data_IF_833331167489
#
_entry.id   IF_833331167489
#
_cell.length_a   1.000
_cell.length_b   1.000
_cell.length_c   1.000
_cell.angle_alpha   90.00
_cell.angle_beta   90.00
_cell.angle_gamma   90.00
#
_symmetry.space_group_name_H-M   'P 1'
#
loop_
_entity.id
_entity.type
_entity.pdbx_description
1 polymer ?
#
# COMPACT_ATOMS: atom_id res chain seq x y z
N UNK A 1 -46.82 1.01 36.30
CA UNK A 1 -46.50 -0.59 35.52
C UNK A 1 -45.68 0.19 34.49
N UNK A 2 -44.14 0.29 34.57
CA UNK A 2 -43.34 0.84 33.23
C UNK A 2 -42.65 0.14 33.28
N UNK A 3 -42.53 -0.49 31.90
CA UNK A 3 -42.18 -1.35 30.71
C UNK A 3 -41.10 -0.72 30.21
N UNK A 4 -39.35 -1.21 30.86
CA UNK A 4 -38.44 -0.76 30.82
C UNK A 4 -38.56 -1.17 29.43
N UNK A 5 -38.15 -0.60 28.19
CA UNK A 5 -37.90 -0.95 26.54
C UNK A 5 -36.44 -1.10 26.63
N UNK A 6 -36.36 -2.60 26.36
CA UNK A 6 -34.80 -3.18 26.15
C UNK A 6 -34.01 -2.39 24.96
N UNK A 7 -33.24 -1.74 25.16
CA UNK A 7 -32.42 -1.22 23.58
C UNK A 7 -31.70 -1.97 23.60
N UNK A 8 -32.02 -3.18 22.72
CA UNK A 8 -30.59 -3.97 21.76
C UNK A 8 -29.64 -3.34 21.26
N UNK A 9 -28.77 -2.91 21.92
CA UNK A 9 -27.63 -2.30 21.69
C UNK A 9 -26.89 -3.68 20.89
N UNK A 10 -27.02 -2.90 19.17
CA UNK A 10 -26.47 -3.65 18.19
C UNK A 10 -24.98 -3.44 18.45
N UNK A 11 -24.51 -4.03 19.16
CA UNK A 11 -22.77 -4.21 18.83
C UNK A 11 -22.39 -4.90 17.66
N UNK A 12 -21.71 -3.63 16.96
CA UNK A 12 -21.16 -3.84 15.79
C UNK A 12 -19.84 -4.58 16.19
N UNK A 13 -20.00 -6.26 16.09
CA UNK A 13 -18.72 -6.86 16.48
C UNK A 13 -17.88 -6.19 15.48
N UNK A 14 -16.06 -5.90 16.15
CA UNK A 14 -15.51 -5.88 15.09
C UNK A 14 -15.26 -6.90 14.25
N UNK A 15 -15.20 -6.78 12.87
CA UNK A 15 -14.81 -7.86 11.51
C UNK A 15 -13.46 -7.93 11.89
N UNK A 16 -12.79 -8.66 12.29
CA UNK A 16 -11.50 -8.92 12.39
C UNK A 16 -10.96 -9.12 10.75
N UNK A 17 -10.23 -7.69 10.45
CA UNK A 17 -9.89 -7.56 9.24
C UNK A 17 -9.05 -8.72 8.85
N UNK A 18 -9.79 -9.48 7.69
CA UNK A 18 -9.45 -10.86 7.09
C UNK A 18 -8.02 -10.42 6.61
N UNK A 19 -6.82 -11.22 6.72
CA UNK A 19 -5.86 -11.27 5.98
C UNK A 19 -5.66 -11.02 4.71
N UNK A 20 -5.25 -9.72 4.11
CA UNK A 20 -5.62 -9.62 2.65
C UNK A 20 -4.90 -10.69 1.89
N UNK A 21 -5.37 -11.26 0.87
CA UNK A 21 -4.45 -12.21 0.32
C UNK A 21 -3.69 -12.01 -0.69
N UNK A 22 -3.86 -10.49 -0.69
CA UNK A 22 -2.98 -9.96 -2.31
C UNK A 22 -2.04 -9.26 -1.40
N UNK A 23 -1.45 -9.02 0.15
CA UNK A 23 -0.18 -8.55 0.58
C UNK A 23 0.95 -9.37 0.21
N UNK A 24 1.93 -9.10 0.29
CA UNK A 24 2.09 -7.74 0.38
C UNK A 24 2.15 -6.64 -1.10
N UNK A 25 1.50 -7.83 -2.09
CA UNK A 25 1.61 -6.77 -3.23
C UNK A 25 0.98 -6.12 -3.79
N UNK A 26 -0.08 -5.83 -3.07
CA UNK A 26 -1.17 -4.64 -3.02
C UNK A 26 -0.10 -3.00 -3.13
N UNK A 27 0.15 -3.72 -1.50
CA UNK A 27 1.36 -2.61 -0.28
C UNK A 27 2.43 -1.89 -1.40
N UNK A 28 2.90 -3.22 -2.03
CA UNK A 28 3.83 -2.49 -3.12
C UNK A 28 3.30 -1.83 -4.01
N UNK A 29 2.52 -2.12 -4.99
CA UNK A 29 2.12 -1.93 -6.28
C UNK A 29 1.89 0.42 -5.64
N UNK A 30 0.97 -0.29 -4.40
CA UNK A 30 0.80 1.21 -3.88
C UNK A 30 2.18 2.12 -3.26
N UNK A 31 2.79 1.55 -3.01
CA UNK A 31 4.47 1.94 -2.77
C UNK A 31 4.87 3.13 -3.87
N UNK A 32 5.17 1.94 -4.94
CA UNK A 32 6.49 2.42 -5.97
C UNK A 32 5.41 3.54 -6.80
N UNK A 33 3.83 3.27 -6.80
CA UNK A 33 2.83 4.37 -7.72
C UNK A 33 2.96 5.80 -6.54
N UNK A 34 3.05 5.56 -5.67
CA UNK A 34 3.63 6.54 -4.26
C UNK A 34 5.21 7.02 -4.99
N UNK A 35 5.97 6.28 -4.90
CA UNK A 35 7.33 6.62 -5.31
C UNK A 35 7.01 7.36 -6.74
N UNK A 36 6.78 6.63 -7.85
CA UNK A 36 6.94 7.73 -9.21
C UNK A 36 6.05 9.31 -8.93
N UNK A 37 4.99 8.65 -8.45
CA UNK A 37 4.59 10.35 -8.11
C UNK A 37 5.35 11.37 -7.23
N UNK A 38 6.42 10.97 -6.46
CA UNK A 38 7.11 11.92 -5.53
C UNK A 38 8.05 12.33 -6.30
N UNK A 39 8.74 11.45 -6.61
CA UNK A 39 10.13 11.47 -7.99
C UNK A 39 9.61 12.62 -8.90
N UNK A 40 8.64 12.49 -9.61
CA UNK A 40 8.04 13.20 -10.71
C UNK A 40 6.98 15.00 -10.20
N UNK A 41 6.89 14.63 -8.96
CA UNK A 41 6.62 15.89 -8.21
C UNK A 41 7.71 16.60 -7.22
N UNK A 42 9.26 16.02 -6.60
CA UNK A 42 10.08 16.83 -6.04
C UNK A 42 11.47 17.01 -6.60
N UNK A 43 11.30 16.02 -8.09
CA UNK A 43 12.73 16.07 -8.35
C UNK A 43 13.82 15.85 -7.31
N UNK A 44 13.68 15.46 -6.28
CA UNK A 44 15.32 15.19 -5.19
C UNK A 44 15.73 14.23 -5.59
N UNK A 45 15.02 12.63 -5.99
CA UNK A 45 16.12 11.67 -6.38
C UNK A 45 16.36 11.69 -7.73
N UNK A 46 17.34 10.84 -8.03
CA UNK A 46 17.75 10.74 -9.27
C UNK A 46 17.32 9.70 -10.03
N UNK A 47 16.89 8.50 -9.65
CA UNK A 47 16.08 8.11 -10.49
C UNK A 47 15.11 8.30 -10.97
N UNK A 48 15.19 7.67 -12.39
CA UNK A 48 13.62 8.35 -13.20
C UNK A 48 12.44 8.08 -12.29
N UNK A 49 11.38 8.45 -12.82
CA UNK A 49 10.05 8.48 -12.17
C UNK A 49 9.12 6.70 -12.90
N UNK A 50 9.68 6.64 -13.92
CA UNK A 50 9.39 5.33 -14.82
C UNK A 50 10.17 4.28 -15.00
N UNK A 51 11.01 3.97 -13.53
CA UNK A 51 11.48 2.80 -13.12
C UNK A 51 10.26 2.59 -11.92
N UNK A 52 9.90 3.54 -11.19
CA UNK A 52 9.53 2.83 -10.12
C UNK A 52 7.63 2.87 -10.56
N UNK A 53 7.06 3.38 -11.58
CA UNK A 53 5.66 3.11 -12.44
C UNK A 53 6.00 1.30 -12.62
N UNK A 54 7.58 0.93 -13.54
CA UNK A 54 7.16 -0.27 -13.71
C UNK A 54 7.06 -1.29 -13.11
N UNK A 55 7.58 -0.63 -11.71
CA UNK A 55 7.66 -1.53 -10.69
C UNK A 55 6.27 -1.89 -9.80
N UNK A 56 5.45 -1.00 -10.05
CA UNK A 56 4.48 -0.42 -9.37
C UNK A 56 3.02 -1.19 -10.03
N UNK A 57 3.67 -1.41 -11.44
CA UNK A 57 2.39 -2.52 -12.49
C UNK A 57 3.11 -3.85 -12.43
N UNK A 58 4.04 -4.20 -12.14
CA UNK A 58 4.96 -5.64 -11.96
C UNK A 58 3.70 -6.47 -10.51
N UNK A 59 3.77 -5.81 -9.32
CA UNK A 59 3.34 -5.81 -7.99
C UNK A 59 1.67 -5.98 -8.28
N UNK A 60 0.80 -4.83 -8.89
CA UNK A 60 -0.54 -4.74 -9.74
C UNK A 60 -0.51 -6.26 -10.14
N UNK A 61 -0.04 -6.63 -11.26
CA UNK A 61 0.01 -8.09 -11.87
C UNK A 61 0.03 -9.19 -11.07
N UNK A 62 0.74 -8.91 -10.10
CA UNK A 62 1.38 -9.95 -8.90
C UNK A 62 0.07 -10.30 -7.90
N UNK A 63 -0.68 -8.85 -7.39
CA UNK A 63 -1.65 -9.04 -7.10
C UNK A 63 -2.80 -9.48 -7.68
N UNK A 64 -3.44 -9.47 -8.87
CA UNK A 64 -3.86 -9.42 -9.66
C UNK A 64 -4.03 -11.89 -10.25
N UNK A 65 -2.60 -12.10 -9.96
CA UNK A 65 -2.01 -13.39 -9.61
C UNK A 65 -2.42 -13.83 -8.43
N UNK A 66 -2.74 -13.55 -7.68
CA UNK A 66 -2.87 -13.76 -5.91
C UNK A 66 -4.00 -13.78 -5.93
N UNK A 67 -5.30 -13.69 -6.91
CA UNK A 67 -6.66 -13.85 -6.75
C UNK A 67 -7.27 -12.66 -6.12
N UNK A 68 -6.62 -11.31 -6.25
CA UNK A 68 -7.47 -10.04 -6.32
C UNK A 68 -9.01 -10.39 -6.85
N UNK A 69 -9.49 -9.65 -6.21
CA UNK A 69 -11.10 -9.91 -6.97
C UNK A 69 -11.06 -9.11 -7.94
N UNK A 70 -12.00 -8.26 -8.56
CA UNK A 70 -12.17 -7.91 -9.92
C UNK A 70 -11.15 -6.42 -9.89
N UNK A 71 -10.53 -6.60 -10.71
CA UNK A 71 -9.18 -5.49 -11.44
C UNK A 71 -9.36 -4.54 -10.79
N UNK A 72 -10.73 -3.45 -11.24
CA UNK A 72 -10.99 -2.37 -10.82
C UNK A 72 -11.19 -1.91 -8.85
N UNK A 73 -11.37 -3.33 -7.98
CA UNK A 73 -11.30 -2.73 -6.57
C UNK A 73 -10.00 -3.41 -6.19
N UNK A 74 -8.96 -3.77 -6.67
CA UNK A 74 -7.49 -3.56 -6.37
C UNK A 74 -7.37 -2.29 -6.90
N UNK A 75 -7.61 -1.45 -8.13
CA UNK A 75 -6.71 -0.18 -8.10
C UNK A 75 -7.21 0.45 -7.22
N UNK A 76 -8.99 1.06 -6.87
CA UNK A 76 -9.26 1.33 -6.07
C UNK A 76 -8.58 1.76 -4.45
N UNK A 77 -8.08 0.13 -4.29
CA UNK A 77 -7.65 -0.44 -3.13
C UNK A 77 -6.04 0.49 -3.17
N UNK A 78 -5.15 0.06 -3.96
CA UNK A 78 -3.88 1.03 -4.59
C UNK A 78 -3.83 2.37 -4.96
N UNK A 79 -4.98 2.83 -5.39
CA UNK A 79 -4.89 4.06 -4.72
C UNK A 79 -5.51 4.97 -3.82
N UNK A 80 -6.02 4.16 -2.50
CA UNK A 80 -6.25 4.91 -1.33
C UNK A 80 -4.68 4.44 -0.74
N UNK A 81 -4.35 3.51 -0.95
CA UNK A 81 -2.78 3.46 -0.32
C UNK A 81 -1.33 3.96 -1.01
N UNK A 82 -2.16 4.36 -2.03
CA UNK A 82 -0.89 5.57 -2.51
C UNK A 82 -1.27 6.85 -1.85
N UNK A 83 -1.98 7.23 -1.81
CA UNK A 83 -2.61 8.81 -0.57
C UNK A 83 -1.67 8.20 0.44
N UNK A 84 -1.63 7.14 1.49
CA UNK A 84 -1.25 7.07 2.81
C UNK A 84 0.55 6.97 2.20
N UNK A 85 0.82 5.96 1.17
CA UNK A 85 2.00 6.37 1.47
C UNK A 85 2.94 7.30 0.49
N UNK A 86 2.18 8.13 -0.10
CA UNK A 86 2.80 9.71 -0.72
C UNK A 86 2.91 10.33 0.47
N UNK A 87 2.21 10.48 1.67
CA UNK A 87 2.13 10.88 2.84
C UNK A 87 3.59 10.64 3.76
N UNK A 88 3.69 9.32 3.65
CA UNK A 88 4.53 8.41 4.20
C UNK A 88 6.10 9.01 3.56
N UNK A 89 6.24 9.18 2.32
CA UNK A 89 7.28 9.27 1.42
C UNK A 89 7.75 10.95 2.14
N UNK A 90 6.78 11.77 2.16
CA UNK A 90 7.01 13.31 2.06
C UNK A 90 7.19 13.47 3.80
N UNK A 91 6.96 12.77 4.44
CA UNK A 91 7.56 12.79 6.55
C UNK A 91 8.79 11.90 5.85
N UNK A 92 9.15 11.06 5.28
CA UNK A 92 10.55 10.52 5.68
C UNK A 92 11.68 11.05 4.99
N UNK A 93 11.49 11.91 3.66
CA UNK A 93 12.09 12.41 2.89
C UNK A 93 12.14 13.78 3.03
N UNK A 94 11.40 14.33 2.96
CA UNK A 94 11.38 16.01 3.08
C UNK A 94 10.94 16.47 4.88
N UNK A 95 10.49 16.27 5.39
CA UNK A 95 10.16 16.55 6.65
C UNK A 95 11.62 15.74 8.02
N UNK A 96 12.58 14.98 7.36
CA UNK A 96 13.50 13.84 7.83
C UNK A 96 12.63 12.93 9.30
N UNK A 97 11.52 12.67 9.17
CA UNK A 97 10.93 12.38 10.03
C UNK A 97 11.65 10.66 10.47
N UNK A 98 12.12 10.04 11.06
CA UNK A 98 13.04 9.09 11.38
C UNK A 98 11.61 7.65 11.73
N UNK A 99 10.98 8.25 12.02
CA UNK A 99 9.62 6.83 12.44
C UNK A 99 9.03 6.89 10.73
N UNK A 100 8.75 7.35 9.88
CA UNK A 100 8.20 7.54 8.95
C UNK A 100 9.35 6.96 7.75
N UNK A 101 10.86 7.42 8.15
CA UNK A 101 11.84 6.81 7.35
C UNK A 101 11.85 4.94 7.81
N UNK A 102 12.15 5.10 8.94
CA UNK A 102 11.75 3.44 9.64
C UNK A 102 10.86 2.44 9.19
N UNK A 103 9.30 3.03 8.73
CA UNK A 103 8.49 2.19 8.35
C UNK A 103 8.52 2.41 6.70
N UNK A 104 9.18 3.41 6.17
CA UNK A 104 9.12 3.44 4.74
C UNK A 104 10.09 1.73 4.15
N UNK A 105 11.98 2.13 4.85
CA UNK A 105 12.83 1.21 4.96
C UNK A 105 12.14 -0.19 4.88
N UNK A 106 11.41 -0.56 6.23
CA UNK A 106 10.67 -1.74 6.26
C UNK A 106 9.84 -2.26 5.19
N UNK A 107 8.71 -0.97 4.48
CA UNK A 107 7.91 -1.81 3.21
C UNK A 107 8.81 -1.78 2.32
N UNK A 108 10.01 -0.97 2.19
CA UNK A 108 10.92 -1.75 0.98
C UNK A 108 11.43 -2.61 0.57
N UNK A 109 11.77 -3.42 1.99
CA UNK A 109 12.36 -3.97 2.53
C UNK A 109 11.50 -5.32 2.20
N UNK A 110 10.30 -5.64 2.37
CA UNK A 110 9.33 -6.70 1.94
C UNK A 110 8.74 -6.46 0.89
N UNK A 111 9.24 -5.08 -0.23
CA UNK A 111 8.71 -5.64 -1.25
C UNK A 111 9.68 -5.96 -2.44
N UNK A 112 10.94 -5.85 -1.40
CA UNK A 112 12.09 -6.33 -2.66
C UNK A 112 12.41 -8.28 -2.00
N UNK A 113 12.28 -8.65 -0.61
CA UNK A 113 12.03 -9.80 -0.55
C UNK A 113 10.48 -10.63 -1.27
N UNK A 114 9.60 -9.98 -1.49
CA UNK A 114 8.10 -10.50 -1.73
C UNK A 114 8.60 -10.62 -3.39
N UNK A 115 9.37 -9.37 -4.37
CA UNK A 115 9.82 -9.73 -5.58
C UNK A 115 10.58 -10.80 -6.11
N UNK A 116 11.52 -11.13 -5.31
CA UNK A 116 12.98 -12.13 -5.36
C UNK A 116 11.96 -13.25 -5.17
N UNK A 117 11.20 -13.57 -4.25
CA UNK A 117 10.67 -15.00 -4.45
C UNK A 117 9.56 -14.97 -4.95
N UNK A 118 9.00 -13.84 -5.90
CA UNK A 118 8.06 -13.96 -7.17
C UNK A 118 8.79 -13.90 -8.55
N UNK A 119 10.23 -13.80 -8.55
CA UNK A 119 10.87 -13.59 -9.60
C UNK A 119 10.20 -12.50 -10.85
N UNK A 120 10.09 -11.39 -9.91
CA UNK A 120 9.58 -10.04 -10.79
C UNK A 120 10.82 -9.82 -11.23
N UNK A 121 10.33 -8.79 -12.07
CA UNK A 121 11.86 -7.72 -12.88
C UNK A 121 12.18 -6.83 -12.52
N UNK A 122 13.66 -6.45 -12.18
CA UNK A 122 13.65 -4.84 -11.69
C UNK A 122 13.54 -4.08 -10.03
N UNK A 123 14.00 -5.42 -8.88
CA UNK A 123 14.36 -4.73 -8.00
C UNK A 123 15.32 -5.20 -7.19
#
# INVERSE_FOLDING_TARGET
MIRAAALFAALAAPTAAGDDPTFPATDCAALWSATAAFRATYAIDRAPPAEAEAMAAAFREAALALGAGPAAALDRRIAELHRVYFVLLQRAILDGDREARDRHEGLAELCGAFAEARGLAGH
#
